data_IF_292612890385
#
_entry.id   IF_292612890385
#
_cell.length_a   1.000
_cell.length_b   1.000
_cell.length_c   1.000
_cell.angle_alpha   90.00
_cell.angle_beta   90.00
_cell.angle_gamma   90.00
#
_symmetry.space_group_name_H-M   'P 1'
#
loop_
_entity.id
_entity.type
_entity.pdbx_description
1 polymer ?
#
# COMPACT_ATOMS: atom_id res chain seq x y z
N UNK A 1 16.30 -3.00 3.07
CA UNK A 1 14.72 -1.79 2.76
C UNK A 1 15.26 -1.09 4.01
N UNK A 2 15.16 0.20 3.78
CA UNK A 2 15.35 0.95 5.15
C UNK A 2 14.18 1.27 5.90
N UNK A 3 12.87 1.44 4.98
CA UNK A 3 11.66 1.43 5.23
C UNK A 3 11.12 0.76 6.36
N UNK A 4 11.28 -0.60 5.54
CA UNK A 4 11.20 -2.26 6.27
C UNK A 4 11.79 -2.07 7.81
N UNK A 5 13.46 -1.78 8.06
CA UNK A 5 13.68 -1.63 9.05
C UNK A 5 13.29 -0.56 10.04
N UNK A 6 13.02 0.55 9.59
CA UNK A 6 12.23 1.03 10.54
C UNK A 6 10.66 0.70 11.47
N UNK A 7 10.05 0.18 10.10
CA UNK A 7 8.26 -0.12 10.39
C UNK A 7 8.96 -1.44 11.41
N UNK A 8 9.55 -2.52 11.56
CA UNK A 8 9.70 -3.44 12.50
C UNK A 8 10.65 -2.56 14.01
N UNK A 9 11.49 -1.90 13.65
CA UNK A 9 11.56 -0.51 15.21
C UNK A 9 10.91 -0.14 15.79
N UNK A 10 9.37 0.23 14.72
CA UNK A 10 8.15 1.00 15.61
C UNK A 10 7.55 -0.28 16.18
N UNK A 11 7.91 -1.60 16.21
CA UNK A 11 7.39 -2.88 16.79
C UNK A 11 5.52 -3.06 15.82
N UNK A 12 5.51 -3.03 14.68
CA UNK A 12 4.43 -2.98 13.80
C UNK A 12 4.78 -4.56 13.27
N UNK A 13 3.58 -4.97 12.67
CA UNK A 13 3.38 -6.40 12.15
C UNK A 13 3.75 -6.08 10.76
N UNK A 14 4.18 -7.28 10.06
CA UNK A 14 4.87 -7.36 8.93
C UNK A 14 3.82 -8.41 8.24
N UNK A 15 3.08 -9.09 8.92
CA UNK A 15 2.12 -10.30 8.07
C UNK A 15 1.38 -9.38 6.93
N UNK A 16 1.20 -8.77 7.07
CA UNK A 16 -0.01 -8.12 6.31
C UNK A 16 0.98 -7.44 4.81
N UNK A 17 2.43 -7.79 4.84
CA UNK A 17 3.10 -6.69 3.87
C UNK A 17 3.68 -7.77 2.78
N UNK A 18 3.36 -7.59 1.90
CA UNK A 18 3.60 -8.22 0.69
C UNK A 18 5.10 -8.68 0.38
N UNK A 19 6.00 -8.97 0.21
CA UNK A 19 7.30 -9.00 -0.38
C UNK A 19 7.41 -10.21 -1.31
N UNK A 20 8.47 -9.55 -2.44
CA UNK A 20 8.64 -10.51 -3.35
C UNK A 20 9.87 -10.24 -3.86
N UNK A 21 10.34 -10.87 -4.53
CA UNK A 21 12.04 -10.59 -5.15
C UNK A 21 11.47 -10.01 -7.12
N UNK A 22 10.34 -10.13 -7.48
CA UNK A 22 10.69 -9.81 -8.60
C UNK A 22 8.95 -8.11 -7.95
N UNK A 23 9.42 -7.80 -6.71
CA UNK A 23 8.63 -6.67 -6.80
C UNK A 23 9.37 -5.50 -6.26
N UNK A 24 9.35 -4.50 -7.30
CA UNK A 24 10.14 -3.65 -6.67
C UNK A 24 9.14 -2.19 -5.88
N UNK A 25 10.43 -2.01 -5.08
CA UNK A 25 9.56 -1.03 -3.64
C UNK A 25 8.90 0.43 -4.95
N UNK A 26 7.81 0.80 -4.54
CA UNK A 26 7.42 1.96 -4.98
C UNK A 26 8.09 3.17 -4.44
N UNK A 27 8.88 3.96 -5.63
CA UNK A 27 9.17 5.51 -5.39
C UNK A 27 8.92 6.53 -5.85
N UNK A 28 8.59 7.76 -5.27
CA UNK A 28 8.32 9.11 -5.49
C UNK A 28 9.54 9.91 -5.45
N UNK A 29 9.76 10.57 -6.70
CA UNK A 29 10.88 11.54 -6.37
C UNK A 29 10.10 12.83 -6.69
N UNK A 30 10.28 13.69 -5.75
CA UNK A 30 9.88 15.16 -5.54
C UNK A 30 11.17 16.31 -5.78
N UNK A 31 11.08 17.05 -6.70
CA UNK A 31 12.15 18.71 -6.87
C UNK A 31 11.35 19.46 -6.26
N UNK A 32 11.63 20.06 -5.15
CA UNK A 32 10.65 21.23 -4.65
C UNK A 32 11.70 22.97 -5.37
N UNK A 33 10.97 23.28 -5.66
CA UNK A 33 11.08 25.38 -5.52
C UNK A 33 11.97 26.06 -4.40
N UNK A 34 12.46 26.87 -5.05
CA UNK A 34 12.58 27.59 -3.73
C UNK A 34 11.37 28.20 -2.73
N UNK A 35 10.24 28.00 -2.77
CA UNK A 35 8.85 28.24 -1.96
C UNK A 35 8.80 26.74 -1.59
N UNK A 36 9.16 25.80 -1.47
CA UNK A 36 9.04 24.53 -1.03
C UNK A 36 7.74 23.84 -1.79
N UNK A 37 7.62 24.09 -2.65
CA UNK A 37 6.75 24.03 -3.01
C UNK A 37 6.98 22.67 -4.60
N UNK A 38 6.16 21.47 -4.97
CA UNK A 38 6.87 20.73 -5.67
C UNK A 38 6.81 21.11 -7.02
N UNK A 39 7.80 21.41 -7.63
CA UNK A 39 8.30 22.06 -9.13
C UNK A 39 7.97 21.09 -10.09
N UNK A 40 8.59 19.67 -9.90
CA UNK A 40 8.54 18.60 -10.48
C UNK A 40 8.35 16.82 -9.55
N UNK A 41 7.55 16.44 -10.42
CA UNK A 41 7.12 14.90 -9.57
C UNK A 41 7.47 13.69 -10.48
N UNK A 42 8.06 12.39 -10.29
CA UNK A 42 7.63 11.29 -10.64
C UNK A 42 7.75 10.34 -9.66
N UNK A 43 6.55 9.57 -10.15
CA UNK A 43 6.22 8.49 -9.19
C UNK A 43 5.99 7.26 -9.70
N UNK A 44 7.34 6.34 -9.14
CA UNK A 44 7.17 4.98 -10.00
C UNK A 44 6.32 3.87 -8.86
N UNK A 45 4.73 3.72 -8.98
CA UNK A 45 4.15 3.22 -8.02
C UNK A 45 3.46 1.85 -8.42
N UNK A 46 3.97 1.78 -10.13
CA UNK A 46 2.59 0.40 -10.50
C UNK A 46 2.90 -0.88 -9.91
N UNK A 47 3.92 -1.15 -9.14
CA UNK A 47 3.84 -2.86 -7.87
C UNK A 47 2.89 -2.54 -7.22
N UNK A 48 1.85 -1.22 -7.09
CA UNK A 48 0.92 -1.28 -6.09
C UNK A 48 -0.60 -2.04 -6.99
N UNK A 49 -0.71 -1.48 -8.00
CA UNK A 49 -1.76 -1.77 -8.28
C UNK A 49 -1.72 -3.10 -8.82
N UNK A 50 -0.10 -3.65 -9.68
CA UNK A 50 0.22 -4.77 -10.32
C UNK A 50 0.13 -6.18 -9.42
N UNK A 51 0.73 -5.86 -8.31
CA UNK A 51 0.52 -7.14 -7.08
C UNK A 51 -0.02 -6.88 -5.56
N UNK A 52 -0.43 -5.78 -5.30
CA UNK A 52 -1.56 -5.78 -3.97
C UNK A 52 -3.35 -6.27 -4.83
N UNK A 53 -3.11 -7.57 -5.04
CA UNK A 53 -4.05 -8.07 -5.97
C UNK A 53 -5.68 -8.02 -5.00
N UNK A 54 -6.60 -8.45 -5.48
CA UNK A 54 -7.69 -8.96 -4.76
C UNK A 54 -7.46 -10.11 -4.20
N UNK A 55 -7.14 -11.08 -4.41
CA UNK A 55 -6.83 -12.49 -3.79
C UNK A 55 -5.51 -12.39 -2.57
N UNK A 56 -4.57 -11.21 -2.80
CA UNK A 56 -4.02 -11.13 -1.54
C UNK A 56 -4.31 -10.91 -0.48
N UNK A 57 -5.24 -9.63 -0.92
CA UNK A 57 -6.46 -8.55 0.37
C UNK A 57 -7.01 -9.83 1.07
N UNK A 58 -7.96 -10.62 0.32
CA UNK A 58 -8.44 -11.73 1.05
C UNK A 58 -8.09 -13.01 1.45
N UNK A 59 -6.90 -12.95 1.92
CA UNK A 59 -6.02 -13.80 2.87
C UNK A 59 -6.38 -13.31 3.87
N UNK A 60 -6.66 -11.70 4.19
CA UNK A 60 -6.34 -10.89 5.44
C UNK A 60 -8.25 -10.51 6.21
N UNK A 61 -9.31 -11.58 5.34
CA UNK A 61 -10.59 -11.06 5.33
C UNK A 61 -11.07 -11.16 6.92
N UNK A 62 -10.57 -12.22 7.29
CA UNK A 62 -11.21 -12.48 8.63
C UNK A 62 -10.34 -10.98 9.81
N UNK A 63 -9.32 -10.20 9.45
CA UNK A 63 -8.80 -9.41 9.72
C UNK A 63 -9.61 -8.09 9.01
N UNK A 64 -9.65 -8.04 8.11
CA UNK A 64 -10.54 -7.23 7.59
C UNK A 64 -11.86 -6.57 8.06
N UNK A 65 -12.65 -7.68 8.88
CA UNK A 65 -13.89 -7.95 9.13
C UNK A 65 -14.15 -7.63 10.55
N UNK A 66 -12.79 -8.23 11.25
CA UNK A 66 -13.20 -7.98 12.28
C UNK A 66 -12.07 -6.17 12.52
N UNK A 67 -11.72 -5.48 12.23
CA UNK A 67 -11.15 -4.10 12.12
C UNK A 67 -12.14 -3.18 12.28
N UNK A 68 -12.08 -2.64 12.99
CA UNK A 68 -13.48 -1.52 13.31
C UNK A 68 -13.65 -0.25 12.17
N UNK A 69 -12.39 0.05 11.70
CA UNK A 69 -12.27 1.14 10.66
C UNK A 69 -10.94 0.34 9.49
N UNK A 70 -11.92 0.56 8.37
CA UNK A 70 -10.84 -0.14 7.43
C UNK A 70 -10.25 1.17 6.50
N UNK A 71 -9.13 1.53 6.69
CA UNK A 71 -8.35 2.42 5.52
C UNK A 71 -7.80 2.55 4.81
N UNK A 72 -8.07 2.56 3.25
CA UNK A 72 -7.71 2.33 2.08
C UNK A 72 -7.31 3.81 1.29
N UNK A 73 -6.17 3.89 0.43
CA UNK A 73 -5.21 4.80 -0.74
C UNK A 73 -6.06 4.23 -2.07
N UNK A 74 -5.69 5.38 -2.87
CA UNK A 74 -6.28 5.08 -4.35
C UNK A 74 -5.26 4.75 -5.36
N UNK A 75 -3.88 4.91 -4.50
CA UNK A 75 -3.13 4.09 -5.02
C UNK A 75 -3.25 2.54 -5.38
N UNK A 76 -4.15 1.55 -4.91
CA UNK A 76 -4.72 0.47 -5.33
C UNK A 76 -5.72 0.45 -6.51
N UNK A 77 -5.57 -0.60 -7.30
CA UNK A 77 -6.23 -1.26 -8.44
C UNK A 77 -7.89 -0.72 -7.97
N UNK A 78 -8.61 -0.53 -9.23
CA UNK A 78 -10.09 0.00 -9.09
C UNK A 78 -10.52 -1.96 -8.47
N UNK A 79 -9.92 -3.19 -9.17
CA UNK A 79 -10.66 -4.15 -8.09
C UNK A 79 -10.24 -4.51 -7.03
N UNK A 80 -9.01 -3.61 -6.21
CA UNK A 80 -8.54 -4.35 -5.33
C UNK A 80 -9.46 -3.38 -4.61
N UNK A 81 -9.52 -2.00 -4.64
CA UNK A 81 -10.52 -0.85 -4.12
C UNK A 81 -11.97 -1.68 -3.63
N UNK A 82 -12.60 -2.32 -5.11
CA UNK A 82 -14.29 -2.69 -4.95
C UNK A 82 -13.72 -4.10 -3.52
N UNK A 83 -12.92 -4.76 -3.55
CA UNK A 83 -12.38 -5.70 -2.81
C UNK A 83 -12.22 -5.54 -1.72
N UNK A 84 -11.90 -4.13 -1.12
CA UNK A 84 -11.33 -3.85 0.35
C UNK A 84 -12.82 -3.18 0.81
N UNK A 85 -13.71 -2.18 0.06
CA UNK A 85 -15.02 -2.05 0.37
C UNK A 85 -15.80 -2.98 0.53
N UNK A 86 -16.27 -3.91 -0.20
CA UNK A 86 -17.09 -5.13 -0.17
C UNK A 86 -17.25 -5.76 0.77
N UNK A 87 -15.63 -6.27 1.28
CA UNK A 87 -15.13 -7.10 2.30
C UNK A 87 -16.25 -6.71 3.64
N UNK A 88 -16.22 -5.13 3.82
CA UNK A 88 -16.97 -5.19 4.92
C UNK A 88 -18.49 -5.32 4.97
N UNK A 89 -19.28 -5.86 3.75
CA UNK A 89 -20.62 -5.81 3.51
C UNK A 89 -21.22 -7.53 4.05
N UNK A 90 -21.22 -7.65 5.02
CA UNK A 90 -21.91 -9.13 5.58
C UNK A 90 -22.98 -8.67 6.57
#
# INVERSE_FOLDING_TARGET
NLLFEQWKTAGLSTEGILKNKDIETPVVCNIFDVNGEVAAGVASVEALEKYLTPDWILRYKGTLLSAPVLMVDANLSGPSLETSCKSNCI
#
